data_IF_076635540895
#
_entry.id   IF_076635540895
#
_cell.length_a   1.000
_cell.length_b   1.000
_cell.length_c   1.000
_cell.angle_alpha   90.00
_cell.angle_beta   90.00
_cell.angle_gamma   90.00
#
_symmetry.space_group_name_H-M   'P 1'
#
loop_
_entity.id
_entity.type
_entity.pdbx_description
1 polymer ?
#
# COMPACT_ATOMS: atom_id res chain seq x y z
N UNK A 1 15.18 9.01 5.58
CA UNK A 1 13.87 8.33 5.43
C UNK A 1 13.62 7.08 6.07
N UNK A 2 14.82 6.52 6.32
CA UNK A 2 14.54 5.13 7.36
C UNK A 2 14.39 5.80 9.10
N UNK A 3 14.86 6.75 9.28
CA UNK A 3 14.38 7.53 10.60
C UNK A 3 13.07 7.90 10.84
N UNK A 4 12.52 8.26 9.44
CA UNK A 4 10.70 8.37 10.00
C UNK A 4 10.42 7.39 9.51
N UNK A 5 10.41 5.81 9.11
CA UNK A 5 9.75 5.20 9.17
C UNK A 5 9.99 4.40 10.39
N UNK A 6 11.32 4.63 10.81
CA UNK A 6 11.37 3.59 12.72
C UNK A 6 10.79 3.84 12.89
N UNK A 7 10.17 5.43 13.50
CA UNK A 7 9.61 6.26 14.56
C UNK A 7 8.33 6.25 13.91
N UNK A 8 7.91 5.95 13.29
CA UNK A 8 5.86 5.91 12.85
C UNK A 8 5.85 4.47 12.50
N UNK A 9 4.29 4.23 13.03
CA UNK A 9 3.58 2.98 12.72
C UNK A 9 2.56 3.15 11.37
N UNK A 10 2.10 4.25 10.86
CA UNK A 10 1.05 4.19 10.40
C UNK A 10 1.70 5.21 8.93
N UNK A 11 0.82 4.76 7.49
CA UNK A 11 1.05 5.46 6.58
C UNK A 11 -0.17 5.32 5.86
N UNK A 12 -0.02 6.38 4.78
CA UNK A 12 -1.46 6.41 4.19
C UNK A 12 -1.21 5.47 2.59
N UNK A 13 -1.84 4.79 2.31
CA UNK A 13 -2.15 3.88 1.38
C UNK A 13 -3.14 4.32 -0.07
N UNK A 14 -2.59 4.70 -1.00
CA UNK A 14 -3.39 5.54 -2.12
C UNK A 14 -3.27 4.30 -2.84
N UNK A 15 -4.70 3.92 -3.15
CA UNK A 15 -4.73 2.85 -4.94
C UNK A 15 -5.57 3.58 -5.68
N UNK A 16 -5.79 2.90 -6.97
CA UNK A 16 -6.74 3.55 -8.06
C UNK A 16 -7.51 2.14 -8.46
N UNK A 17 -8.60 2.61 -9.08
CA UNK A 17 -9.49 1.31 -9.75
C UNK A 17 -10.06 1.96 -10.60
N UNK A 18 -9.80 2.10 -11.80
CA UNK A 18 -10.06 2.92 -12.92
C UNK A 18 -9.54 4.52 -12.44
N UNK A 19 -10.65 5.29 -12.81
CA UNK A 19 -9.99 6.80 -12.38
C UNK A 19 -10.88 6.93 -10.82
N UNK A 20 -10.72 6.02 -10.08
CA UNK A 20 -11.61 6.55 -8.85
C UNK A 20 -9.95 6.19 -7.44
N UNK A 21 -9.69 7.27 -6.97
CA UNK A 21 -8.70 6.87 -5.98
C UNK A 21 -9.53 6.84 -4.96
N UNK A 22 -8.79 5.79 -4.07
CA UNK A 22 -8.98 5.54 -2.86
C UNK A 22 -7.73 5.33 -1.65
N UNK A 23 -7.84 6.49 -0.88
CA UNK A 23 -7.14 6.56 0.22
C UNK A 23 -7.10 6.14 1.37
N UNK A 24 -6.61 5.47 2.52
CA UNK A 24 -6.86 4.99 3.38
C UNK A 24 -5.46 5.18 4.34
N UNK A 25 -5.63 5.25 5.56
CA UNK A 25 -4.60 5.13 6.85
C UNK A 25 -4.54 3.34 6.96
N UNK A 26 -3.38 2.98 7.06
CA UNK A 26 -2.42 1.99 7.39
C UNK A 26 -1.53 1.83 8.68
N UNK A 27 -1.82 0.63 9.69
CA UNK A 27 -0.66 0.65 9.96
C UNK A 27 0.27 -0.52 9.54
N UNK A 28 1.82 -0.24 9.58
CA UNK A 28 2.96 -1.23 8.63
C UNK A 28 4.06 -1.50 10.25
N UNK A 29 4.68 -2.45 9.42
CA UNK A 29 5.55 -2.64 9.98
C UNK A 29 6.67 -3.15 9.11
N UNK A 30 7.79 -3.40 8.93
CA UNK A 30 9.44 -3.51 8.05
C UNK A 30 10.12 -4.31 8.56
N UNK A 31 11.07 -5.04 7.52
CA UNK A 31 11.87 -5.65 7.94
C UNK A 31 13.14 -4.89 8.33
N UNK A 32 14.02 -5.55 8.78
CA UNK A 32 15.31 -5.26 9.63
C UNK A 32 16.46 -4.37 8.80
N UNK A 33 15.89 -4.40 7.26
CA UNK A 33 16.59 -3.62 6.58
C UNK A 33 15.73 -2.40 6.00
N UNK A 34 14.48 -2.65 6.31
CA UNK A 34 13.73 -1.24 6.52
C UNK A 34 13.47 -1.21 4.80
N UNK A 35 13.89 -1.84 4.02
CA UNK A 35 13.91 -2.15 2.47
C UNK A 35 11.79 -2.63 2.16
N UNK A 36 11.43 -3.55 2.60
CA UNK A 36 9.86 -3.98 2.15
C UNK A 36 8.99 -2.85 4.06
N UNK A 37 7.64 -2.48 3.28
CA UNK A 37 6.77 -1.77 4.06
C UNK A 37 5.64 -3.28 3.78
N UNK A 38 5.01 -3.91 4.97
CA UNK A 38 4.63 -5.15 5.24
C UNK A 38 3.08 -4.09 5.99
N UNK A 39 2.00 -4.37 5.38
CA UNK A 39 0.47 -4.11 6.17
C UNK A 39 -0.24 -5.02 5.73
N UNK A 40 -1.16 -5.29 6.75
CA UNK A 40 -2.46 -6.03 6.82
C UNK A 40 -3.56 -5.86 6.47
N UNK A 41 -4.42 -7.03 5.64
CA UNK A 41 -5.92 -6.27 5.64
C UNK A 41 -6.36 -7.75 5.20
N UNK A 42 -7.53 -7.20 5.21
CA UNK A 42 -8.50 -8.64 5.18
C UNK A 42 -9.06 -8.31 3.77
N UNK A 43 -9.35 -9.45 2.90
CA UNK A 43 -10.10 -9.46 1.62
C UNK A 43 -10.80 -9.07 0.97
N UNK A 44 -12.10 -8.92 1.77
CA UNK A 44 -12.90 -8.03 1.31
C UNK A 44 -13.21 -6.41 1.63
N UNK A 45 -11.78 -6.13 1.91
CA UNK A 45 -11.64 -4.64 1.64
C UNK A 45 -11.30 -4.22 0.61
N UNK A 46 -11.94 -2.40 -0.01
CA UNK A 46 -11.59 -2.09 -1.29
C UNK A 46 -10.40 -2.09 -1.53
N UNK A 47 -9.13 -1.55 -0.60
CA UNK A 47 -7.91 -1.60 -0.42
C UNK A 47 -6.89 -3.08 -1.42
N UNK A 48 -7.72 -4.04 -0.75
CA UNK A 48 -7.05 -5.31 -1.34
C UNK A 48 -7.48 -5.71 -3.03
N UNK A 49 -8.98 -5.30 -3.08
CA UNK A 49 -9.50 -5.52 -4.53
C UNK A 49 -8.92 -4.57 -5.67
N UNK A 50 -8.35 -3.70 -4.75
CA UNK A 50 -7.43 -2.78 -5.81
C UNK A 50 -6.33 -3.23 -6.23
N UNK A 51 -5.73 -3.57 -5.29
CA UNK A 51 -4.26 -3.97 -5.25
C UNK A 51 -4.20 -5.94 -5.75
N UNK A 52 -5.26 -6.15 -5.85
CA UNK A 52 -5.19 -7.75 -6.23
C UNK A 52 -6.13 -8.00 -7.75
N UNK A 53 -6.67 -6.62 -7.98
CA UNK A 53 -7.09 -6.56 -9.45
C UNK A 53 -5.95 -5.96 -10.13
N UNK A 54 -5.39 -6.49 -11.18
CA UNK A 54 -4.24 -6.63 -11.86
C UNK A 54 -4.35 -5.31 -12.74
N UNK A 55 -3.44 -4.40 -12.31
CA UNK A 55 -3.25 -2.98 -12.97
C UNK A 55 -1.99 -2.88 -13.33
N UNK A 56 -1.51 -4.23 -13.68
CA UNK A 56 -0.16 -3.80 -14.50
C UNK A 56 -0.93 -4.07 -15.92
N UNK A 57 -0.88 -2.63 -16.84
CA UNK A 57 -0.60 -2.28 -17.62
C UNK A 57 0.50 -1.56 -17.68
N UNK A 58 1.67 -2.57 -18.32
CA UNK A 58 3.05 -1.58 -18.85
C UNK A 58 2.51 -0.04 -19.31
N UNK A 59 3.32 0.62 -18.69
CA UNK A 59 3.36 2.23 -18.76
C UNK A 59 3.37 2.49 -20.48
N UNK A 60 3.55 1.20 -21.94
CA UNK A 60 3.67 2.03 -22.75
C UNK A 60 3.13 0.75 -24.06
N UNK A 61 1.56 0.42 -23.66
CA UNK A 61 0.88 -0.52 -24.58
C UNK A 61 0.00 0.84 -25.38
#
# INVERSE_FOLDING_TARGET
MQEFIKNNRFCVLATVSGTFPHCCLMSYVTDEEFRDIYMVTKRNTKKYQNLTKKSFREPFD
#
